data_IF_041419764235
#
_entry.id   IF_041419764235
#
_cell.length_a   1.000
_cell.length_b   1.000
_cell.length_c   1.000
_cell.angle_alpha   90.00
_cell.angle_beta   90.00
_cell.angle_gamma   90.00
#
_symmetry.space_group_name_H-M   'P 1'
#
loop_
_entity.id
_entity.type
_entity.pdbx_description
1 polymer ?
#
# COMPACT_ATOMS: atom_id res chain seq x y z
N UNK A 1 -29.04 22.57 12.68
CA UNK A 1 -28.25 22.27 12.62
C UNK A 1 -27.52 20.91 12.06
N UNK A 2 -26.45 21.65 10.72
CA UNK A 2 -26.49 21.06 9.70
C UNK A 2 -25.30 19.68 10.34
N UNK A 3 -25.37 18.45 10.16
CA UNK A 3 -24.79 17.47 10.40
C UNK A 3 -23.62 17.63 9.02
N UNK A 4 -22.46 18.03 9.80
CA UNK A 4 -21.25 18.01 8.82
C UNK A 4 -20.80 16.46 8.92
N UNK A 5 -21.19 16.03 7.96
CA UNK A 5 -20.73 14.62 7.38
C UNK A 5 -19.39 14.31 7.83
N UNK A 6 -19.06 14.29 8.54
CA UNK A 6 -17.72 13.98 9.06
C UNK A 6 -16.73 12.80 8.08
N UNK A 7 -16.25 12.95 7.08
CA UNK A 7 -15.58 12.07 5.75
C UNK A 7 -14.63 11.24 6.88
N UNK A 8 -15.32 9.56 7.29
CA UNK A 8 -14.29 8.77 7.89
C UNK A 8 -13.37 8.45 7.22
N UNK A 9 -12.42 9.12 7.77
CA UNK A 9 -10.13 8.96 7.48
C UNK A 9 -10.23 7.64 6.86
N UNK A 10 -10.49 6.96 7.16
CA UNK A 10 -10.39 5.16 6.68
C UNK A 10 -11.07 4.83 5.35
N UNK A 11 -12.53 5.67 4.99
CA UNK A 11 -13.11 5.55 4.15
C UNK A 11 -12.50 6.23 2.94
N UNK A 12 -11.96 7.61 3.43
CA UNK A 12 -10.94 8.30 2.63
C UNK A 12 -10.15 7.67 2.21
N UNK A 13 -8.99 6.96 2.47
CA UNK A 13 -7.89 6.38 2.49
C UNK A 13 -8.03 5.08 2.01
N UNK A 14 -9.01 4.21 1.78
CA UNK A 14 -9.11 3.44 0.58
C UNK A 14 -10.22 3.88 -0.85
N UNK A 15 -10.62 5.01 -0.83
CA UNK A 15 -11.19 5.53 -1.79
C UNK A 15 -10.16 6.41 -2.62
N UNK A 16 -9.43 6.61 -1.79
CA UNK A 16 -8.23 8.11 -2.51
C UNK A 16 -7.16 6.49 -3.23
N UNK A 17 -7.37 5.55 -2.73
CA UNK A 17 -6.43 4.47 -3.73
C UNK A 17 -6.63 4.60 -5.47
N UNK A 18 -8.17 4.49 -5.40
CA UNK A 18 -8.77 5.02 -6.92
C UNK A 18 -8.50 6.30 -7.34
N UNK A 19 -8.55 7.34 -6.73
CA UNK A 19 -8.25 8.76 -7.13
C UNK A 19 -6.61 8.51 -7.15
N UNK A 20 -5.55 8.19 -6.60
CA UNK A 20 -4.29 8.26 -7.21
C UNK A 20 -4.42 7.34 -8.78
N UNK A 21 -5.26 6.26 -8.86
CA UNK A 21 -4.81 5.53 -9.99
C UNK A 21 -5.11 6.56 -10.72
N UNK A 22 -6.55 7.34 -10.63
CA UNK A 22 -6.98 8.28 -11.75
C UNK A 22 -5.91 9.04 -12.35
N UNK A 23 -5.45 9.85 -11.34
CA UNK A 23 -4.59 10.41 -11.55
C UNK A 23 -3.72 10.34 -12.31
N UNK A 24 -2.94 8.92 -11.78
CA UNK A 24 -1.40 8.67 -12.55
C UNK A 24 -1.84 8.08 -13.91
N UNK A 25 -3.01 7.86 -13.88
CA UNK A 25 -3.39 7.81 -15.37
C UNK A 25 -3.45 8.97 -16.53
N UNK A 26 -4.09 9.91 -15.92
CA UNK A 26 -4.26 11.27 -16.27
C UNK A 26 -2.68 11.68 -16.47
N UNK A 27 -2.00 11.98 -15.83
CA UNK A 27 -0.36 12.26 -15.95
C UNK A 27 0.24 11.47 -17.00
N UNK A 28 0.00 9.73 -16.88
CA UNK A 28 0.47 8.72 -18.18
C UNK A 28 0.35 9.39 -19.79
N UNK A 29 -1.38 9.79 -19.52
CA UNK A 29 -1.53 10.07 -20.70
C UNK A 29 -1.41 11.56 -21.06
N UNK A 30 -1.14 12.52 -20.44
CA UNK A 30 -0.23 13.72 -20.77
C UNK A 30 1.17 13.33 -20.77
N UNK A 31 2.21 12.62 -20.18
CA UNK A 31 3.42 12.84 -20.54
C UNK A 31 3.45 12.07 -22.17
N UNK A 32 2.58 10.91 -22.72
CA UNK A 32 2.40 10.56 -24.04
C UNK A 32 1.95 11.89 -25.03
N UNK A 33 1.32 12.69 -24.17
CA UNK A 33 0.98 13.52 -25.25
C UNK A 33 2.00 14.66 -25.37
N UNK A 34 2.83 15.10 -24.48
CA UNK A 34 4.08 15.74 -24.58
C UNK A 34 4.62 14.84 -25.41
N UNK A 35 5.32 13.70 -25.60
CA UNK A 35 6.20 13.11 -25.97
C UNK A 35 6.17 13.15 -26.97
N UNK A 36 5.22 13.80 -27.72
CA UNK A 36 4.86 13.98 -29.40
C UNK A 36 5.57 15.08 -30.39
N UNK A 37 5.66 15.95 -29.27
CA UNK A 37 6.80 17.41 -29.91
C UNK A 37 7.97 16.72 -29.91
N UNK A 38 8.49 16.06 -29.16
CA UNK A 38 10.20 15.68 -29.18
C UNK A 38 10.14 14.55 -30.50
N UNK A 39 9.54 14.09 -30.46
CA UNK A 39 9.45 13.26 -31.44
C UNK A 39 9.39 13.54 -32.97
N UNK A 40 8.76 14.61 -33.29
CA UNK A 40 8.69 15.42 -34.58
C UNK A 40 9.49 16.20 -34.20
N UNK A 41 10.28 16.67 -33.29
CA UNK A 41 11.34 17.57 -33.66
C UNK A 41 12.55 17.04 -33.60
N UNK A 42 12.48 15.46 -33.29
CA UNK A 42 13.90 14.87 -33.76
C UNK A 42 14.29 14.80 -32.33
N UNK A 43 13.89 15.01 -31.17
CA UNK A 43 14.83 15.23 -30.10
C UNK A 43 14.73 14.23 -29.08
N UNK A 44 15.80 12.97 -29.50
CA UNK A 44 15.84 11.80 -29.08
C UNK A 44 16.41 11.85 -27.50
N UNK A 45 17.24 12.41 -26.68
CA UNK A 45 17.23 13.19 -25.10
C UNK A 45 16.01 12.64 -24.58
N UNK A 46 15.21 13.98 -25.24
CA UNK A 46 14.18 14.45 -24.69
C UNK A 46 12.79 13.35 -24.59
N UNK A 47 12.89 12.60 -25.85
CA UNK A 47 12.13 11.58 -26.30
C UNK A 47 12.03 10.58 -25.42
N UNK A 48 13.47 9.86 -25.09
CA UNK A 48 14.30 9.15 -24.27
C UNK A 48 13.73 8.82 -22.36
N UNK A 49 13.73 10.59 -22.54
CA UNK A 49 13.16 10.95 -20.89
C UNK A 49 12.04 10.94 -20.63
N UNK A 50 10.96 11.21 -21.77
CA UNK A 50 9.34 11.09 -21.55
C UNK A 50 8.88 9.73 -21.77
N UNK A 51 9.72 8.88 -22.30
CA UNK A 51 9.55 8.01 -22.41
C UNK A 51 9.71 6.95 -21.58
N UNK A 52 10.91 7.10 -20.17
CA UNK A 52 11.03 6.75 -19.32
C UNK A 52 10.11 7.12 -18.12
N UNK A 53 9.41 8.58 -17.56
CA UNK A 53 8.64 8.70 -16.75
C UNK A 53 7.52 7.80 -17.57
N UNK A 54 6.67 7.87 -18.96
CA UNK A 54 5.78 7.30 -18.78
C UNK A 54 5.92 5.53 -18.61
N UNK A 55 6.71 5.05 -18.38
CA UNK A 55 7.42 3.64 -18.60
C UNK A 55 7.27 3.43 -17.02
N UNK A 56 8.01 4.52 -16.15
CA UNK A 56 7.63 4.56 -14.51
C UNK A 56 6.32 4.43 -13.88
N UNK A 57 5.50 5.52 -14.60
CA UNK A 57 3.99 6.38 -14.51
C UNK A 57 3.17 4.87 -14.53
N UNK A 58 3.65 3.98 -15.75
CA UNK A 58 2.46 2.45 -16.40
C UNK A 58 2.99 1.31 -14.94
N UNK A 59 4.43 1.20 -14.69
CA UNK A 59 5.06 0.56 -14.00
C UNK A 59 3.85 0.56 -12.07
N UNK A 60 3.77 1.81 -11.66
CA UNK A 60 3.03 2.16 -10.76
C UNK A 60 1.47 1.86 -10.59
N UNK A 61 1.17 2.28 -11.86
CA UNK A 61 -0.57 1.89 -12.19
C UNK A 61 -0.52 0.05 -12.09
N UNK A 62 0.58 -0.33 -12.86
CA UNK A 62 0.56 -2.02 -12.82
C UNK A 62 0.37 -2.42 -11.46
N UNK A 63 1.19 -1.29 -10.23
CA UNK A 63 1.70 -2.17 -9.05
C UNK A 63 0.38 -2.02 -8.07
N UNK A 64 -0.78 -0.91 -8.15
CA UNK A 64 -1.70 -0.65 -8.02
C UNK A 64 -2.82 -1.73 -8.70
N UNK A 65 -2.89 -1.84 -9.33
CA UNK A 65 -3.97 -2.54 -10.04
C UNK A 65 -3.34 -4.38 -9.56
N UNK A 66 -2.41 -4.83 -9.24
CA UNK A 66 -1.90 -6.06 -8.53
C UNK A 66 -2.31 -5.94 -7.46
N UNK A 67 -1.89 -4.86 -6.42
CA UNK A 67 -2.35 -4.58 -5.01
C UNK A 67 -3.85 -4.91 -5.16
N UNK A 68 -4.99 -4.24 -6.05
CA UNK A 68 -6.21 -4.72 -5.89
C UNK A 68 -6.58 -5.39 -6.03
N UNK A 69 -5.98 -6.35 -7.21
CA UNK A 69 -6.49 -8.00 -7.32
C UNK A 69 -5.84 -8.77 -5.82
N UNK A 70 -4.73 -8.28 -5.28
CA UNK A 70 -4.85 -9.31 -4.08
C UNK A 70 -5.61 -8.71 -3.23
N UNK A 71 -6.10 -7.72 -2.33
CA UNK A 71 -7.16 -7.30 -2.15
C UNK A 71 -8.49 -7.95 -2.25
N UNK A 72 -8.49 -8.31 -3.75
CA UNK A 72 -9.95 -8.60 -3.74
C UNK A 72 -9.83 -10.39 -3.91
N UNK A 73 -8.76 -11.03 -3.63
CA UNK A 73 -8.06 -12.61 -3.52
C UNK A 73 -7.85 -12.48 -2.03
N UNK A 74 -8.44 -11.70 -0.87
CA UNK A 74 -7.31 -11.30 0.31
C UNK A 74 -8.28 -12.55 1.01
N UNK A 75 -9.15 -13.55 1.04
CA UNK A 75 -8.94 -14.42 1.53
C UNK A 75 -8.43 -15.76 1.30
N UNK A 76 -8.06 -15.86 0.35
CA UNK A 76 -6.71 -16.96 0.13
C UNK A 76 -4.99 -17.15 0.47
N UNK A 77 -4.60 -15.81 0.95
CA UNK A 77 -3.55 -15.04 1.85
C UNK A 77 -3.91 -15.30 3.25
N UNK A 78 -5.03 -15.78 3.89
CA UNK A 78 -5.06 -16.11 5.34
C UNK A 78 -5.07 -17.75 5.59
N UNK A 79 -3.96 -18.02 6.43
CA UNK A 79 -3.31 -19.19 6.99
C UNK A 79 -3.87 -19.56 8.29
N UNK A 80 -4.19 -21.01 8.37
CA UNK A 80 -4.36 -21.51 9.99
C UNK A 80 -3.25 -22.23 10.48
N UNK A 81 -2.13 -21.83 11.47
CA UNK A 81 -0.97 -22.61 11.62
C UNK A 81 -1.63 -23.68 13.21
N UNK A 82 -3.45 -23.77 13.61
CA UNK A 82 -3.62 -24.37 14.57
C UNK A 82 -3.87 -23.53 15.67
N UNK A 83 -2.69 -22.77 16.11
CA UNK A 83 -2.90 -21.91 17.43
C UNK A 83 -3.36 -20.12 17.13
N UNK A 84 -2.39 -20.07 15.93
CA UNK A 84 -2.64 -18.34 15.31
C UNK A 84 -2.86 -18.77 14.20
N UNK A 85 -3.90 -17.51 13.66
CA UNK A 85 -4.09 -17.01 12.05
C UNK A 85 -3.29 -16.03 11.41
N UNK A 86 -3.05 -16.39 10.60
CA UNK A 86 -2.16 -15.58 9.98
C UNK A 86 -2.11 -14.75 8.81
N UNK A 87 -2.28 -13.87 8.14
CA UNK A 87 -2.48 -13.19 7.25
C UNK A 87 -0.72 -12.59 6.62
N UNK A 88 -0.23 -13.81 5.27
CA UNK A 88 0.87 -12.74 4.98
C UNK A 88 0.75 -12.68 3.65
N UNK A 89 1.98 -10.84 3.47
CA UNK A 89 2.21 -10.29 2.49
C UNK A 89 2.36 -11.62 1.16
N UNK A 90 1.79 -11.19 0.25
CA UNK A 90 2.14 -11.74 -1.20
C UNK A 90 3.60 -11.09 -1.77
N UNK A 91 4.15 -12.23 -1.87
CA UNK A 91 5.39 -11.55 -2.76
C UNK A 91 5.62 -10.88 -3.92
N UNK A 92 4.31 -11.12 -4.72
CA UNK A 92 3.95 -10.02 -5.92
C UNK A 92 3.88 -8.68 -5.57
N UNK A 93 3.15 -8.10 -4.33
CA UNK A 93 2.67 -6.93 -4.13
C UNK A 93 4.78 -6.26 -3.42
N UNK A 94 5.51 -7.06 -2.82
CA UNK A 94 6.83 -6.87 -2.53
C UNK A 94 7.76 -6.87 -3.56
N UNK A 95 7.56 -7.55 -4.14
CA UNK A 95 8.12 -7.45 -5.53
C UNK A 95 7.90 -5.94 -6.87
N UNK A 96 6.69 -5.96 -6.11
CA UNK A 96 6.03 -4.98 -7.52
C UNK A 96 6.29 -3.74 -6.84
N UNK A 97 6.17 -2.88 -5.57
CA UNK A 97 6.64 -2.10 -4.93
C UNK A 97 7.96 -1.78 -4.95
N UNK A 98 8.83 -3.08 -4.81
CA UNK A 98 10.67 -3.02 -4.83
C UNK A 98 10.53 -2.31 -6.01
N UNK A 99 10.40 -2.70 -7.44
CA UNK A 99 10.43 -2.32 -8.55
C UNK A 99 9.91 -1.22 -8.83
N UNK A 100 8.68 -0.65 -8.73
CA UNK A 100 8.54 0.73 -8.84
C UNK A 100 9.54 1.68 -7.94
N UNK A 101 9.63 1.35 -6.82
CA UNK A 101 10.71 2.87 -6.14
C UNK A 101 11.92 2.06 -6.55
N UNK A 102 12.54 1.09 -7.12
CA UNK A 102 13.63 0.98 -7.95
C UNK A 102 13.84 1.80 -8.97
N UNK A 103 12.86 1.74 -9.85
CA UNK A 103 12.31 2.45 -11.19
C UNK A 103 12.59 3.80 -10.68
N UNK A 104 11.90 4.44 -9.79
CA UNK A 104 12.06 5.63 -9.92
C UNK A 104 13.01 6.11 -9.18
N UNK A 105 14.16 5.51 -8.19
CA UNK A 105 15.81 5.77 -7.81
C UNK A 105 16.58 5.91 -9.00
N UNK A 106 16.21 5.19 -10.18
CA UNK A 106 16.57 5.20 -11.33
C UNK A 106 16.91 5.86 -12.17
N UNK A 107 15.46 7.05 -12.12
CA UNK A 107 15.38 8.08 -12.72
C UNK A 107 16.45 9.34 -12.41
N UNK A 108 16.89 9.20 -11.49
CA UNK A 108 17.72 10.14 -11.34
C UNK A 108 18.95 10.13 -12.29
N UNK A 109 19.87 8.74 -12.40
CA UNK A 109 20.93 8.25 -13.38
C UNK A 109 19.87 8.66 -14.71
N UNK A 110 18.78 8.55 -15.22
CA UNK A 110 18.24 8.64 -16.59
C UNK A 110 18.55 10.63 -16.39
N UNK A 111 17.58 10.97 -15.80
CA UNK A 111 17.84 12.78 -15.46
C UNK A 111 19.28 13.30 -16.04
N UNK A 112 20.43 12.56 -15.40
CA UNK A 112 21.75 12.99 -15.97
C UNK A 112 21.78 12.55 -17.31
N UNK A 113 21.46 11.35 -17.99
CA UNK A 113 22.11 11.01 -18.76
C UNK A 113 21.25 12.13 -20.59
N UNK A 114 20.15 12.07 -19.52
CA UNK A 114 19.68 13.01 -20.71
C UNK A 114 19.93 14.49 -20.43
N UNK A 115 20.48 15.03 -19.58
CA UNK A 115 21.36 16.24 -18.99
C UNK A 115 22.50 16.33 -20.30
N UNK A 116 23.15 15.35 -20.32
CA UNK A 116 24.52 15.39 -20.70
C UNK A 116 24.37 15.05 -22.57
N UNK A 117 23.27 14.32 -22.59
CA UNK A 117 23.62 14.00 -24.33
C UNK A 117 21.99 15.35 -24.96
N UNK A 118 21.31 15.81 -23.87
CA UNK A 118 20.58 16.50 -24.56
C UNK A 118 20.75 18.12 -24.92
N UNK A 119 19.97 18.64 -25.99
CA UNK A 119 20.77 20.18 -26.39
C UNK A 119 20.92 21.17 -25.15
N UNK A 120 21.62 22.43 -25.36
CA UNK A 120 21.98 23.04 -24.22
C UNK A 120 20.78 23.66 -23.88
N UNK A 121 20.15 23.75 -22.37
CA UNK A 121 18.98 25.24 -22.25
C UNK A 121 17.89 24.22 -22.30
N UNK A 122 17.51 22.56 -22.78
CA UNK A 122 16.84 21.94 -21.83
C UNK A 122 16.72 21.07 -21.01
N UNK A 123 16.50 21.66 -19.59
CA UNK A 123 17.23 21.60 -18.48
C UNK A 123 15.17 20.70 -17.79
N UNK A 124 14.28 21.39 -18.06
CA UNK A 124 13.03 20.87 -17.49
C UNK A 124 12.75 19.11 -17.36
N UNK A 125 13.23 18.67 -18.26
CA UNK A 125 13.23 17.49 -18.18
C UNK A 125 13.80 16.39 -17.57
N UNK A 126 15.55 16.72 -17.82
CA UNK A 126 16.42 16.17 -16.32
C UNK A 126 16.43 16.51 -15.35
N UNK A 127 15.85 17.93 -14.86
CA UNK A 127 15.58 18.13 -13.71
C UNK A 127 14.44 17.65 -12.93
N UNK A 128 12.95 17.19 -13.72
CA UNK A 128 12.39 16.67 -13.03
C UNK A 128 12.47 14.96 -12.93
N UNK A 129 12.94 14.49 -14.46
CA UNK A 129 13.86 13.10 -13.65
C UNK A 129 14.92 12.88 -12.40
N UNK A 130 15.60 13.79 -12.19
CA UNK A 130 16.36 13.82 -10.97
C UNK A 130 15.56 14.37 -9.75
N UNK A 131 14.30 14.78 -9.29
CA UNK A 131 13.70 15.21 -8.71
C UNK A 131 13.39 13.93 -8.47
N UNK A 132 12.29 13.29 -9.38
CA UNK A 132 11.75 12.24 -9.15
C UNK A 132 13.07 11.01 -8.44
N UNK A 133 14.13 10.69 -8.73
CA UNK A 133 14.90 10.07 -8.29
C UNK A 133 15.00 10.08 -7.12
N UNK A 134 15.54 11.60 -6.70
CA UNK A 134 15.87 11.96 -5.03
C UNK A 134 14.98 11.34 -4.32
N UNK A 135 13.63 11.81 -4.56
CA UNK A 135 12.44 11.54 -4.01
C UNK A 135 12.49 9.29 -4.09
N UNK A 136 12.30 8.87 -4.68
CA UNK A 136 12.52 7.48 -4.96
C UNK A 136 13.44 6.84 -4.32
N UNK A 137 14.62 7.62 -4.27
CA UNK A 137 15.76 7.21 -3.30
C UNK A 137 15.49 7.05 -1.60
N UNK A 138 14.75 8.44 -1.09
CA UNK A 138 14.20 8.64 0.00
C UNK A 138 13.22 7.47 0.44
N UNK A 139 12.56 6.87 -0.50
CA UNK A 139 11.88 5.93 -0.17
C UNK A 139 12.39 4.92 -0.05
N UNK A 140 12.95 4.54 -1.22
CA UNK A 140 13.52 2.88 -1.30
C UNK A 140 14.96 2.60 -0.23
N UNK A 141 15.48 3.52 0.20
CA UNK A 141 16.69 3.49 1.33
C UNK A 141 15.97 2.84 2.78
N UNK A 142 14.62 3.52 2.65
CA UNK A 142 13.86 2.91 4.54
C UNK A 142 13.85 1.21 4.13
N UNK A 143 13.56 1.16 3.15
CA UNK A 143 12.99 -0.54 2.72
C UNK A 143 13.95 -1.33 2.67
N UNK A 144 15.60 -0.84 2.64
CA UNK A 144 16.65 -2.27 2.00
C UNK A 144 17.33 -2.36 3.08
N UNK A 145 16.87 -1.81 4.26
CA UNK A 145 17.51 -1.91 5.29
C UNK A 145 17.77 -3.71 5.77
N UNK A 146 19.01 -4.08 6.44
CA UNK A 146 19.06 -5.52 7.19
C UNK A 146 17.79 -5.90 7.37
N UNK A 147 17.20 -7.20 7.00
CA UNK A 147 16.26 -7.42 7.49
C UNK A 147 14.93 -7.97 6.61
N UNK A 148 14.60 -7.14 5.66
CA UNK A 148 14.12 -7.36 4.31
C UNK A 148 13.34 -8.71 4.11
N UNK A 149 14.04 -10.24 4.42
CA UNK A 149 13.95 -11.47 4.27
C UNK A 149 12.48 -11.69 5.09
N UNK A 150 12.00 -10.81 6.10
CA UNK A 150 10.41 -11.44 6.66
C UNK A 150 9.28 -10.55 6.54
N UNK A 151 9.00 -11.66 5.44
CA UNK A 151 7.45 -11.51 5.10
C UNK A 151 6.21 -10.93 6.29
N UNK A 152 6.08 -9.05 5.41
CA UNK A 152 5.20 -8.56 6.37
C UNK A 152 3.77 -9.47 6.45
N UNK A 153 3.38 -9.51 8.10
CA UNK A 153 2.33 -10.07 7.91
C UNK A 153 1.88 -9.76 9.24
N UNK A 154 0.39 -10.25 9.40
CA UNK A 154 -0.50 -10.11 10.74
C UNK A 154 -0.90 -11.26 11.38
N UNK A 155 -0.48 -11.35 12.67
CA UNK A 155 -0.90 -12.41 13.48
C UNK A 155 -2.04 -12.45 14.63
N UNK A 156 -2.70 -13.32 14.20
CA UNK A 156 -4.03 -12.74 15.33
C UNK A 156 -4.08 -14.21 16.35
N UNK A 157 -4.25 -13.92 17.64
CA UNK A 157 -4.24 -15.11 18.45
C UNK A 157 -5.07 -14.55 19.78
N UNK A 158 -5.50 -15.95 20.20
CA UNK A 158 -6.17 -15.12 21.58
C UNK A 158 -5.85 -14.40 22.60
N UNK A 159 -4.61 -13.80 22.96
CA UNK A 159 -4.33 -13.44 23.67
C UNK A 159 -3.83 -12.04 23.09
N UNK A 160 -4.05 -11.82 21.68
CA UNK A 160 -3.08 -10.84 21.46
C UNK A 160 -3.21 -10.34 19.41
N UNK A 161 -2.72 -9.42 18.95
CA UNK A 161 -2.18 -9.77 17.38
C UNK A 161 -0.65 -9.30 17.14
N UNK A 162 -0.20 -9.77 16.23
CA UNK A 162 1.21 -9.40 16.45
C UNK A 162 1.60 -8.73 14.66
N UNK A 163 1.93 -7.76 14.78
CA UNK A 163 2.04 -7.30 13.45
C UNK A 163 3.68 -7.26 13.02
N UNK A 164 4.05 -7.61 12.62
CA UNK A 164 5.43 -8.11 11.62
C UNK A 164 5.88 -7.41 10.73
N UNK A 165 6.81 -6.33 10.27
CA UNK A 165 7.12 -5.16 9.54
C UNK A 165 7.84 -6.09 8.92
N UNK A 166 7.93 -5.34 7.28
CA UNK A 166 9.19 -5.86 6.73
C UNK A 166 10.80 -6.16 7.15
N UNK A 167 11.03 -5.05 8.20
CA UNK A 167 12.25 -4.98 8.58
C UNK A 167 12.36 -6.27 9.94
N UNK A 168 11.03 -7.19 9.80
CA UNK A 168 11.60 -8.40 11.20
C UNK A 168 10.47 -7.77 12.13
N UNK A 169 11.41 -6.43 12.73
CA UNK A 169 10.20 -5.72 14.09
C UNK A 169 9.30 -6.27 14.46
N UNK A 170 8.78 -6.52 15.46
CA UNK A 170 7.27 -7.41 15.80
C UNK A 170 6.84 -6.77 16.90
N UNK A 171 5.56 -6.20 16.62
CA UNK A 171 5.01 -5.15 17.97
C UNK A 171 3.55 -6.32 17.97
N UNK A 172 3.61 -6.76 19.73
CA UNK A 172 2.77 -7.32 20.06
C UNK A 172 1.84 -6.61 21.13
N UNK A 173 0.83 -6.33 20.20
CA UNK A 173 -0.49 -5.67 21.47
C UNK A 173 -1.44 -7.04 21.77
N UNK A 174 -1.65 -6.77 23.06
CA UNK A 174 -2.58 -7.53 23.46
C UNK A 174 -4.20 -7.15 23.45
N UNK A 175 -5.11 -7.91 23.50
CA UNK A 175 -6.65 -7.55 23.14
C UNK A 175 -7.36 -6.58 24.46
N UNK A 176 -6.30 -6.69 25.30
CA UNK A 176 -6.62 -5.81 26.96
C UNK A 176 -6.02 -4.46 26.67
N UNK A 177 -5.60 -4.30 25.92
CA UNK A 177 -4.87 -2.63 25.68
C UNK A 177 -6.14 -2.40 24.36
N UNK A 178 -7.08 -2.77 24.54
CA UNK A 178 -8.25 -2.54 23.47
C UNK A 178 -7.78 -1.67 22.08
N UNK A 179 -6.98 -2.03 21.43
CA UNK A 179 -6.38 -1.92 20.30
C UNK A 179 -7.22 -1.32 19.19
N UNK A 180 -7.38 0.18 18.76
CA UNK A 180 -8.24 0.24 17.89
C UNK A 180 -7.43 1.63 16.61
N UNK A 181 -7.68 1.37 15.41
CA UNK A 181 -7.79 2.35 14.16
C UNK A 181 -8.29 3.59 14.28
N UNK A 182 -7.14 4.58 14.51
CA UNK A 182 -7.29 6.02 14.51
C UNK A 182 -7.63 6.25 13.76
N UNK A 183 -6.77 6.32 12.31
CA UNK A 183 -6.85 6.98 11.20
C UNK A 183 -5.66 6.15 10.02
N UNK A 184 -4.82 7.06 9.30
CA UNK A 184 -4.17 7.10 8.19
C UNK A 184 -3.04 8.20 7.92
N UNK A 185 -2.23 7.53 8.38
CA UNK A 185 -0.67 8.83 7.96
C UNK A 185 -0.08 8.26 7.07
N UNK A 186 0.15 8.83 5.78
CA UNK A 186 1.30 8.73 4.83
C UNK A 186 1.47 6.86 4.50
N UNK A 187 -0.01 6.51 4.34
CA UNK A 187 0.06 5.07 3.85
C UNK A 187 -0.22 4.06 4.79
N UNK A 188 0.38 4.69 6.31
CA UNK A 188 0.40 4.00 7.32
C UNK A 188 -0.89 3.75 8.06
N UNK A 189 -1.37 2.43 9.28
CA UNK A 189 -2.47 2.57 9.67
C UNK A 189 -1.93 2.95 10.74
N UNK A 190 -2.57 4.08 11.49
CA UNK A 190 -2.57 4.70 13.18
C UNK A 190 -3.57 3.57 13.95
N UNK A 191 -2.42 2.86 14.34
CA UNK A 191 -3.59 1.95 15.53
C UNK A 191 -2.99 2.48 17.06
N UNK A 192 -4.25 2.95 18.11
CA UNK A 192 -4.12 3.71 19.01
C UNK A 192 -4.23 2.21 20.48
N UNK A 193 -3.57 2.47 21.28
CA UNK A 193 -2.87 0.99 21.77
C UNK A 193 -3.27 2.29 23.80
N UNK A 194 -4.40 1.59 24.39
CA UNK A 194 -4.50 2.17 25.65
C UNK A 194 -3.13 2.13 26.70
N UNK A 195 -2.94 3.15 26.96
CA UNK A 195 -1.87 3.53 28.11
C UNK A 195 -0.59 3.46 27.07
N UNK A 196 -0.46 3.31 25.82
CA UNK A 196 0.72 3.48 25.10
C UNK A 196 0.80 4.80 23.57
N UNK A 197 1.95 4.88 23.36
CA UNK A 197 1.92 5.96 21.85
C UNK A 197 1.56 4.64 21.08
N UNK A 198 0.88 5.49 20.05
CA UNK A 198 0.33 5.34 18.60
C UNK A 198 1.30 4.72 17.79
N UNK A 199 1.09 3.16 17.78
CA UNK A 199 1.87 2.48 16.12
C UNK A 199 1.25 2.86 15.30
N UNK A 200 2.33 2.75 14.67
CA UNK A 200 2.38 2.98 12.94
C UNK A 200 2.35 1.92 11.92
N UNK A 201 1.64 1.06 11.42
CA UNK A 201 1.56 -0.03 10.92
C UNK A 201 2.12 0.42 9.17
N UNK A 202 2.68 -0.29 8.75
CA UNK A 202 2.64 -0.41 6.61
C UNK A 202 1.50 -1.35 6.36
N UNK A 203 0.20 -0.86 6.44
CA UNK A 203 -0.92 -2.31 5.56
C UNK A 203 -0.75 -2.04 4.19
N UNK A 204 -0.45 -1.07 3.77
CA UNK A 204 -0.45 -0.93 1.75
C UNK A 204 0.17 -2.20 0.92
N UNK A 205 1.29 -2.97 2.40
CA UNK A 205 1.60 -3.85 1.08
C UNK A 205 0.97 -5.45 1.58
N UNK A 206 -0.11 -5.45 2.51
CA UNK A 206 -0.70 -6.80 2.47
C UNK A 206 -2.29 -6.69 1.63
N UNK A 207 -2.61 -8.18 1.24
CA UNK A 207 -4.12 -7.86 0.83
C UNK A 207 -5.55 -7.67 1.86
N UNK A 208 -5.37 -6.56 2.29
CA UNK A 208 -6.16 -5.87 3.10
C UNK A 208 -6.82 -4.31 2.88
N UNK A 209 -8.21 -4.00 3.04
CA UNK A 209 -8.67 -2.60 2.77
C UNK A 209 -8.18 -2.00 4.55
N UNK A 210 -8.29 -0.66 4.92
CA UNK A 210 -8.15 -0.27 5.84
C UNK A 210 -9.31 -0.66 6.62
N UNK A 211 -10.81 0.08 6.12
CA UNK A 211 -11.92 -0.69 6.33
C UNK A 211 -11.50 -2.04 7.16
N UNK A 212 -11.41 -3.37 6.91
CA UNK A 212 -11.09 -4.62 6.91
C UNK A 212 -9.98 -4.91 8.62
N UNK A 213 -9.33 -4.00 8.35
CA UNK A 213 -8.52 -3.97 9.41
C UNK A 213 -9.14 -3.53 10.24
N UNK A 214 -9.74 -2.43 10.55
CA UNK A 214 -10.50 -1.78 11.50
C UNK A 214 -11.33 -2.67 11.65
N UNK A 215 -12.32 -3.42 11.26
CA UNK A 215 -13.23 -4.33 11.56
C UNK A 215 -12.96 -5.37 12.31
N UNK A 216 -11.51 -5.75 11.60
CA UNK A 216 -11.07 -6.98 12.95
C UNK A 216 -10.47 -6.37 13.80
N UNK A 217 -9.53 -5.71 14.18
CA UNK A 217 -9.10 -4.83 15.94
C UNK A 217 -10.46 -4.66 16.57
N UNK A 218 -10.98 -3.96 15.89
CA UNK A 218 -12.66 -3.80 16.28
C UNK A 218 -13.25 -4.84 16.94
N UNK A 219 -13.81 -5.89 16.87
CA UNK A 219 -14.37 -7.01 16.76
C UNK A 219 -13.66 -7.93 17.73
N UNK A 220 -12.38 -7.82 17.54
CA UNK A 220 -11.56 -8.97 18.13
C UNK A 220 -11.24 -8.38 19.44
N UNK A 221 -10.88 -7.29 19.77
CA UNK A 221 -10.82 -6.26 21.11
C UNK A 221 -12.19 -6.57 22.21
N UNK A 222 -13.35 -5.96 21.25
CA UNK A 222 -14.93 -6.53 22.12
C UNK A 222 -14.99 -7.54 22.51
N UNK A 223 -15.05 -8.80 21.91
CA UNK A 223 -15.23 -10.14 21.63
C UNK A 223 -14.15 -11.19 22.63
N UNK A 224 -14.99 -11.48 23.95
CA UNK A 224 -13.76 -12.62 24.34
C UNK A 224 -14.03 -13.98 23.62
N UNK A 225 -15.42 -13.89 23.56
CA UNK A 225 -16.15 -15.31 23.15
C UNK A 225 -15.53 -15.63 21.38
N UNK A 226 -15.16 -14.33 20.97
CA UNK A 226 -14.59 -14.68 19.21
C UNK A 226 -13.11 -15.08 19.32
N UNK A 227 -12.32 -14.26 20.48
CA UNK A 227 -10.93 -14.12 20.73
C UNK A 227 -11.06 -15.83 21.01
N UNK A 228 -11.24 -16.71 21.57
CA UNK A 228 -11.44 -18.08 22.38
C UNK A 228 -11.52 -19.13 20.91
N UNK A 229 -12.27 -18.62 19.88
CA UNK A 229 -12.17 -19.22 18.49
C UNK A 229 -10.77 -19.22 17.99
N UNK A 230 -10.10 -18.53 17.75
CA UNK A 230 -8.72 -18.24 17.00
C UNK A 230 -7.75 -19.21 17.73
N UNK A 231 -7.99 -20.38 18.58
CA UNK A 231 -7.36 -21.15 18.87
C UNK A 231 -7.51 -22.40 18.55
N UNK A 232 -8.80 -22.78 17.42
CA UNK A 232 -9.73 -23.88 17.40
C UNK A 232 -9.85 -23.97 15.85
N UNK A 233 -9.97 -25.03 15.60
CA UNK A 233 -10.32 -25.68 13.81
C UNK A 233 -11.54 -24.72 13.11
N UNK A 234 -12.52 -23.96 13.72
CA UNK A 234 -13.08 -22.79 13.35
C UNK A 234 -12.74 -20.96 13.48
N UNK A 235 -10.59 -21.19 13.19
CA UNK A 235 -10.36 -20.00 13.70
C UNK A 235 -10.72 -19.48 12.13
N UNK A 236 -10.19 -19.75 11.30
CA UNK A 236 -10.17 -19.33 9.85
C UNK A 236 -11.51 -18.83 9.27
N UNK A 237 -12.49 -19.98 9.32
CA UNK A 237 -13.61 -19.51 9.20
C UNK A 237 -14.46 -18.11 9.72
N UNK A 238 -13.70 -18.19 11.01
CA UNK A 238 -14.63 -16.90 11.89
C UNK A 238 -13.85 -15.48 11.87
N UNK A 239 -12.50 -15.17 11.23
CA UNK A 239 -11.43 -14.34 10.66
C UNK A 239 -12.41 -13.98 9.51
N UNK A 240 -12.45 -14.85 9.05
CA UNK A 240 -12.85 -14.79 7.12
C UNK A 240 -14.48 -13.76 7.69
N UNK A 241 -15.34 -14.48 8.14
CA UNK A 241 -16.88 -13.75 8.25
C UNK A 241 -16.78 -12.84 8.79
N UNK A 242 -15.67 -12.40 9.80
CA UNK A 242 -15.75 -10.78 10.32
C UNK A 242 -14.80 -9.87 9.25
N UNK A 243 -14.63 -10.37 8.16
CA UNK A 243 -13.51 -9.92 6.98
C UNK A 243 -14.78 -9.82 5.85
N UNK A 244 -15.45 -10.05 5.60
CA UNK A 244 -16.42 -10.24 4.95
C UNK A 244 -17.41 -8.88 4.21
N UNK A 245 -16.91 -8.02 3.06
CA UNK A 245 -17.56 -7.05 3.20
C UNK A 245 -19.16 -6.66 3.23
N UNK A 246 -19.81 -6.06 3.01
CA UNK A 246 -20.60 -5.47 3.28
C UNK A 246 -21.35 -5.36 2.17
N UNK A 247 -22.55 -5.32 1.57
CA UNK A 247 -22.99 -5.25 0.17
C UNK A 247 -22.88 -3.29 -0.19
N UNK A 248 -22.57 -2.54 0.69
CA UNK A 248 -22.41 -1.12 0.58
C UNK A 248 -20.91 -0.68 0.46
N UNK A 249 -20.10 -1.35 1.02
CA UNK A 249 -18.87 -1.64 0.88
C UNK A 249 -18.59 -1.98 0.00
N UNK A 250 -19.18 -3.07 -0.99
CA UNK A 250 -19.21 -3.44 -2.42
C UNK A 250 -19.37 -2.38 -3.56
N UNK A 251 -20.58 -2.18 -3.27
CA UNK A 251 -20.67 -0.82 -4.25
C UNK A 251 -20.46 0.74 -3.76
N UNK A 252 -19.87 1.09 -2.95
CA UNK A 252 -19.04 2.13 -2.82
C UNK A 252 -17.38 2.23 -3.48
N UNK A 253 -17.12 1.18 -3.74
CA UNK A 253 -15.73 1.05 -4.76
C UNK A 253 -14.99 1.04 -3.61
N UNK A 254 -15.26 0.60 -2.94
CA UNK A 254 -14.04 0.49 -1.79
C UNK A 254 -12.96 -0.88 -1.98
N UNK A 255 -11.91 -0.80 -1.61
CA UNK A 255 -10.67 -1.87 -2.19
C UNK A 255 -10.90 -3.13 -1.21
N UNK A 256 -12.14 -4.08 -1.13
CA UNK A 256 -12.53 -4.91 -0.69
C UNK A 256 -12.58 -6.81 -1.41
N UNK A 257 -12.94 -7.13 -0.78
CA UNK A 257 -12.60 -8.68 -1.03
C UNK A 257 -14.17 -9.04 -2.19
N UNK A 258 -13.77 -9.48 -3.61
CA UNK A 258 -14.68 -9.52 -4.37
C UNK A 258 -15.47 -10.73 -4.27
N UNK A 259 -16.67 -11.10 -4.41
CA UNK A 259 -17.97 -12.43 -4.00
C UNK A 259 -16.95 -13.65 -4.23
#
# INVERSE_FOLDING_TARGET
MTRHSQIDPITLADKGRNIVLAILTLIGLFVALIAIFPYRAGNTPALTGLLYMGFVVACTIASLLILRRQISKGKQHWISDGMRIELIAPPALIWAELGALSLLAFSSIVGIIVQVLGPRGAWMIPFGLSTMGVIGLCYFFPVLRPGCGTRLRISLSNNGVELTRINGRKDIIPWQAHPRLTGVYQGHAVIAIKDHEDLRYPIGYLPLSMRQFERLLSTFSRSTRLRAKLSGPEALSTVLAVLEPTEQERTDGSWTWSR
#
